data_IF_649895259631
#
_entry.id   IF_649895259631
#
_cell.length_a   1.000
_cell.length_b   1.000
_cell.length_c   1.000
_cell.angle_alpha   90.00
_cell.angle_beta   90.00
_cell.angle_gamma   90.00
#
_symmetry.space_group_name_H-M   'P 1'
#
loop_
_entity.id
_entity.type
_entity.pdbx_description
1 polymer ?
#
# COMPACT_ATOMS: atom_id res chain seq x y z
N UNK A 1 -37.81 -62.43 -11.90
CA UNK A 1 -38.10 -62.57 -13.33
C UNK A 1 -36.55 -61.26 -13.74
N UNK A 2 -36.61 -62.18 -15.01
CA UNK A 2 -35.10 -61.60 -15.88
C UNK A 2 -33.86 -61.32 -15.39
N UNK A 3 -32.59 -61.59 -15.19
CA UNK A 3 -31.35 -60.90 -14.86
C UNK A 3 -31.01 -60.46 -17.00
N UNK A 4 -29.86 -59.35 -16.79
CA UNK A 4 -28.97 -59.49 -17.80
C UNK A 4 -28.59 -58.44 -17.72
N UNK A 5 -26.79 -58.46 -17.45
CA UNK A 5 -25.97 -57.39 -17.55
C UNK A 5 -25.30 -57.43 -19.31
N UNK A 6 -24.83 -55.81 -19.94
CA UNK A 6 -24.06 -56.26 -21.59
C UNK A 6 -23.04 -55.11 -20.94
N UNK A 7 -21.86 -55.65 -21.24
CA UNK A 7 -20.53 -54.89 -21.75
C UNK A 7 -20.66 -53.54 -22.47
N UNK A 8 -19.18 -53.03 -22.22
CA UNK A 8 -17.78 -52.68 -22.26
C UNK A 8 -17.71 -53.08 -23.81
N UNK A 9 -16.56 -51.76 -23.88
CA UNK A 9 -15.69 -51.84 -25.07
C UNK A 9 -16.41 -51.10 -26.87
N UNK A 10 -15.52 -49.78 -26.87
CA UNK A 10 -15.39 -49.16 -27.48
C UNK A 10 -14.20 -47.99 -27.85
N UNK A 11 -12.86 -48.33 -27.50
CA UNK A 11 -11.93 -48.48 -28.42
C UNK A 11 -12.06 -47.15 -29.14
N UNK A 12 -11.03 -46.00 -28.01
CA UNK A 12 -9.71 -45.58 -29.47
C UNK A 12 -10.25 -45.06 -30.54
N UNK A 13 -10.15 -43.36 -30.91
CA UNK A 13 -10.06 -43.13 -31.99
C UNK A 13 -9.15 -42.02 -31.61
N UNK A 14 -7.17 -42.22 -31.31
CA UNK A 14 -6.49 -41.65 -31.49
C UNK A 14 -7.07 -40.57 -33.46
N UNK A 15 -6.40 -39.78 -33.21
CA UNK A 15 -6.77 -38.89 -34.72
C UNK A 15 -5.61 -37.57 -34.35
N UNK A 16 -4.31 -37.98 -34.52
CA UNK A 16 -3.37 -36.88 -34.49
C UNK A 16 -3.40 -36.22 -35.85
N UNK A 17 -3.41 -34.68 -35.45
CA UNK A 17 -3.39 -33.91 -36.69
C UNK A 17 -2.14 -33.41 -36.22
N UNK A 18 -1.13 -33.60 -36.87
CA UNK A 18 0.42 -33.16 -36.88
C UNK A 18 0.15 -32.47 -38.17
N UNK A 19 0.83 -31.25 -38.08
CA UNK A 19 1.73 -30.13 -38.71
C UNK A 19 1.61 -30.25 -40.24
N UNK A 20 0.93 -29.05 -40.69
CA UNK A 20 1.82 -28.57 -41.93
C UNK A 20 1.00 -27.09 -42.12
N UNK A 21 1.29 -26.05 -41.25
CA UNK A 21 1.14 -24.66 -41.70
C UNK A 21 2.28 -23.55 -41.42
N UNK A 22 2.81 -23.51 -42.52
CA UNK A 22 3.74 -21.89 -42.13
C UNK A 22 3.38 -21.19 -42.49
N UNK A 23 3.96 -19.92 -41.60
CA UNK A 23 3.67 -18.39 -42.25
C UNK A 23 2.87 -17.82 -42.00
N UNK A 24 2.84 -16.87 -40.61
CA UNK A 24 3.42 -15.37 -40.36
C UNK A 24 4.32 -15.11 -39.08
N UNK A 25 5.52 -15.02 -39.17
CA UNK A 25 5.58 -13.78 -38.76
C UNK A 25 4.96 -12.76 -37.65
N UNK A 26 4.33 -12.66 -36.11
CA UNK A 26 4.51 -11.44 -35.78
C UNK A 26 5.91 -10.73 -34.68
N UNK A 27 6.51 -10.12 -35.01
CA UNK A 27 7.47 -9.42 -34.65
C UNK A 27 6.73 -9.24 -33.17
N UNK A 28 8.46 -9.50 -32.12
CA UNK A 28 8.26 -9.21 -30.59
C UNK A 28 8.77 -7.70 -31.12
N UNK A 29 7.76 -6.66 -30.00
CA UNK A 29 7.84 -5.29 -30.06
C UNK A 29 8.64 -5.57 -28.69
N UNK A 30 10.10 -5.37 -28.78
CA UNK A 30 10.80 -5.12 -27.87
C UNK A 30 11.03 -3.40 -27.35
N UNK A 31 10.08 -3.12 -26.10
CA UNK A 31 10.09 -1.76 -25.77
C UNK A 31 11.49 -1.59 -24.97
N UNK A 32 12.34 -1.17 -25.74
CA UNK A 32 13.80 -0.83 -24.55
C UNK A 32 14.43 0.01 -25.83
N UNK A 33 14.15 1.02 -26.65
CA UNK A 33 14.81 2.23 -26.64
C UNK A 33 14.29 3.63 -26.64
N UNK A 34 14.31 4.19 -25.05
CA UNK A 34 14.16 5.86 -25.15
C UNK A 34 14.97 6.36 -24.24
N UNK A 35 16.25 5.43 -23.88
CA UNK A 35 17.21 5.88 -22.94
C UNK A 35 18.73 6.70 -24.11
N UNK A 36 18.36 7.77 -24.44
CA UNK A 36 19.39 8.66 -24.98
C UNK A 36 20.21 8.87 -24.11
N UNK A 37 21.87 8.65 -24.40
CA UNK A 37 22.93 8.82 -23.69
C UNK A 37 23.13 10.46 -23.63
N UNK A 38 23.16 11.30 -22.78
CA UNK A 38 23.38 12.78 -22.61
C UNK A 38 24.63 12.71 -23.47
N UNK A 39 25.21 13.57 -24.68
CA UNK A 39 26.27 13.83 -25.00
C UNK A 39 27.09 14.50 -24.17
N UNK A 40 28.09 14.53 -24.41
CA UNK A 40 29.62 15.04 -23.33
C UNK A 40 29.51 16.51 -23.50
N UNK A 41 28.86 17.11 -24.12
CA UNK A 41 28.58 18.82 -24.89
C UNK A 41 27.62 19.54 -23.96
N UNK A 42 26.49 18.82 -23.40
CA UNK A 42 25.44 19.09 -22.25
C UNK A 42 25.61 19.18 -20.99
N UNK A 43 27.05 18.38 -20.68
CA UNK A 43 27.67 18.31 -19.59
C UNK A 43 28.52 19.52 -19.01
N UNK A 44 28.99 20.24 -20.22
CA UNK A 44 29.96 21.49 -20.16
C UNK A 44 28.82 22.22 -19.51
N UNK A 45 28.09 22.86 -19.97
CA UNK A 45 26.94 23.71 -19.90
C UNK A 45 26.20 23.84 -18.29
N UNK A 46 26.78 23.09 -17.58
CA UNK A 46 26.47 23.22 -15.93
C UNK A 46 27.67 23.48 -15.29
N UNK A 47 29.24 23.87 -15.65
CA UNK A 47 30.34 24.33 -14.98
C UNK A 47 30.55 25.35 -14.82
N UNK A 48 30.12 26.23 -15.48
CA UNK A 48 29.99 27.58 -15.18
C UNK A 48 29.16 29.14 -15.17
N UNK A 49 29.00 29.29 -14.07
CA UNK A 49 28.40 30.17 -14.14
C UNK A 49 27.26 30.73 -12.58
N UNK A 50 27.23 31.41 -11.56
CA UNK A 50 27.86 32.89 -11.54
C UNK A 50 28.01 33.13 -9.90
N UNK A 51 29.13 33.47 -9.49
CA UNK A 51 29.27 34.16 -8.38
C UNK A 51 28.86 35.00 -8.49
N UNK A 52 27.48 35.54 -7.47
CA UNK A 52 26.86 36.38 -7.55
C UNK A 52 26.74 36.84 -6.32
N UNK A 53 27.85 37.67 -5.32
CA UNK A 53 27.66 38.48 -4.10
C UNK A 53 26.40 39.60 -3.84
N UNK A 54 25.13 39.02 -3.45
CA UNK A 54 23.91 40.08 -3.42
C UNK A 54 23.44 40.08 -1.99
N UNK A 55 24.10 40.59 -1.39
CA UNK A 55 23.34 41.85 -0.27
C UNK A 55 22.89 41.40 1.14
N UNK A 56 23.12 41.12 2.18
CA UNK A 56 22.09 41.35 3.21
C UNK A 56 21.81 42.49 3.37
N UNK A 57 20.52 43.14 3.18
CA UNK A 57 19.49 43.82 3.48
C UNK A 57 19.07 43.79 5.10
N UNK A 58 19.43 44.69 6.55
CA UNK A 58 19.08 44.40 7.53
C UNK A 58 17.99 45.57 7.31
N UNK A 59 16.99 44.64 7.84
CA UNK A 59 15.71 45.45 8.13
C UNK A 59 15.24 45.42 9.60
N UNK A 60 15.61 46.40 10.41
CA UNK A 60 15.50 47.16 11.48
C UNK A 60 14.18 47.74 11.22
N UNK A 61 12.91 47.29 11.83
CA UNK A 61 11.99 48.63 12.61
C UNK A 61 10.83 47.50 12.80
N UNK A 62 10.78 47.60 14.57
CA UNK A 62 9.51 47.30 15.08
C UNK A 62 7.67 47.09 14.67
N UNK A 63 7.68 46.59 14.73
CA UNK A 63 6.06 46.28 14.52
C UNK A 63 5.84 45.51 16.14
N UNK A 64 5.36 46.57 17.26
CA UNK A 64 4.60 46.39 17.98
C UNK A 64 2.89 45.98 17.38
N UNK A 65 2.58 44.90 17.63
CA UNK A 65 0.60 44.60 17.73
C UNK A 65 0.56 43.91 19.09
N UNK A 66 0.01 44.96 19.77
CA UNK A 66 -0.84 44.26 20.97
C UNK A 66 -1.98 43.34 20.37
N UNK A 67 -2.26 41.94 21.64
CA UNK A 67 -3.26 41.61 21.96
C UNK A 67 -3.63 40.51 20.88
N UNK A 68 -4.63 39.43 21.60
CA UNK A 68 -5.22 39.02 23.02
C UNK A 68 -4.44 37.54 23.07
N UNK A 69 -4.54 37.38 24.61
CA UNK A 69 -4.45 36.51 25.64
C UNK A 69 -5.16 35.03 24.84
N UNK A 70 -4.89 34.47 24.12
CA UNK A 70 -5.76 33.10 23.77
C UNK A 70 -6.38 31.71 25.46
N UNK A 71 -6.71 32.36 26.07
CA UNK A 71 -7.34 30.87 26.61
C UNK A 71 -7.21 29.87 25.89
N UNK A 72 -6.39 29.13 26.95
CA UNK A 72 -6.21 27.41 25.98
C UNK A 72 -7.46 26.80 26.94
N UNK A 73 -8.85 26.83 26.27
CA UNK A 73 -9.70 25.94 26.61
C UNK A 73 -9.10 24.76 26.48
N UNK A 74 -8.35 23.98 27.26
CA UNK A 74 -7.73 22.28 28.08
C UNK A 74 -9.70 21.19 27.17
N UNK A 75 -9.14 21.07 25.79
CA UNK A 75 -10.81 20.08 25.45
C UNK A 75 -10.01 18.50 25.99
N UNK A 76 -10.50 18.71 27.53
CA UNK A 76 -10.91 17.25 28.46
C UNK A 76 -11.49 16.11 27.62
N UNK A 77 -10.65 15.27 26.48
CA UNK A 77 -11.31 14.32 26.16
C UNK A 77 -10.58 13.07 26.85
N UNK A 78 -9.27 13.14 28.21
CA UNK A 78 -8.72 12.10 28.83
C UNK A 78 -8.85 11.54 28.97
N UNK A 79 -10.37 11.11 29.23
CA UNK A 79 -10.80 9.86 30.37
C UNK A 79 -11.73 8.72 30.03
N UNK A 80 -11.79 8.03 28.69
CA UNK A 80 -11.87 6.64 28.45
C UNK A 80 -10.92 5.85 27.59
N UNK A 81 -10.11 6.38 27.33
CA UNK A 81 -8.42 4.95 26.55
C UNK A 81 -7.84 4.26 27.38
N UNK A 82 -7.72 4.54 28.86
CA UNK A 82 -6.95 3.68 29.82
C UNK A 82 -7.67 2.52 29.94
N UNK A 83 -8.70 2.25 30.04
CA UNK A 83 -9.09 1.12 30.29
C UNK A 83 -9.93 0.00 29.09
N UNK A 84 -9.19 0.37 28.16
CA UNK A 84 -9.51 -0.46 26.96
C UNK A 84 -8.02 -1.16 26.61
N UNK A 85 -6.54 -0.70 27.01
CA UNK A 85 -5.58 -1.23 26.79
C UNK A 85 -5.06 -2.72 27.22
N UNK A 86 -6.04 -3.35 28.83
CA UNK A 86 -5.80 -4.09 29.52
C UNK A 86 -6.76 -5.90 28.89
N UNK A 87 -7.61 -5.30 27.78
CA UNK A 87 -8.55 -6.36 27.29
C UNK A 87 -7.89 -6.89 26.17
N UNK A 88 -7.90 -8.60 25.86
CA UNK A 88 -7.39 -9.08 25.07
C UNK A 88 -8.19 -9.06 23.62
N UNK A 89 -7.32 -8.53 23.08
CA UNK A 89 -8.13 -9.03 21.66
C UNK A 89 -8.29 -9.57 21.28
N UNK A 90 -9.49 -10.60 20.35
CA UNK A 90 -10.33 -11.52 19.89
C UNK A 90 -9.80 -12.10 18.75
N UNK A 91 -9.20 -13.09 18.35
CA UNK A 91 -8.31 -13.15 16.44
C UNK A 91 -9.56 -13.04 15.84
N UNK A 92 -10.48 -13.18 15.73
CA UNK A 92 -11.59 -12.97 15.01
C UNK A 92 -12.34 -11.76 15.03
N UNK A 93 -11.72 -10.59 15.76
CA UNK A 93 -11.96 -9.21 15.88
C UNK A 93 -11.98 -8.37 14.81
N UNK A 94 -12.66 -7.18 14.73
CA UNK A 94 -12.38 -6.08 13.34
C UNK A 94 -12.22 -5.08 14.21
N UNK A 95 -10.79 -4.60 13.84
CA UNK A 95 -9.82 -3.64 14.26
C UNK A 95 -9.67 -2.52 13.49
N UNK A 96 -9.77 -1.46 13.66
CA UNK A 96 -9.53 -0.29 12.93
C UNK A 96 -8.65 0.80 13.70
N UNK A 97 -8.73 1.16 14.85
CA UNK A 97 -8.37 2.00 15.67
C UNK A 97 -6.53 1.67 15.37
N UNK A 98 -5.91 2.70 15.39
CA UNK A 98 -4.53 2.69 15.27
C UNK A 98 -3.66 1.85 16.84
N UNK A 99 -4.40 1.66 17.82
CA UNK A 99 -3.78 1.15 18.83
C UNK A 99 -4.08 -0.39 18.89
N UNK A 100 -5.21 -0.67 18.52
CA UNK A 100 -5.63 -2.04 18.56
C UNK A 100 -5.19 -2.69 17.21
N UNK A 101 -4.71 -2.12 15.93
CA UNK A 101 -4.59 -2.97 14.86
C UNK A 101 -2.68 -2.98 14.98
N UNK A 102 -2.38 -2.21 16.05
CA UNK A 102 -0.71 -2.19 16.36
C UNK A 102 -0.74 -3.39 17.62
N UNK A 103 -1.78 -3.51 18.31
CA UNK A 103 -1.59 -4.61 19.28
C UNK A 103 -1.65 -5.76 19.13
N UNK A 104 -2.88 -5.79 17.79
CA UNK A 104 -3.10 -6.79 17.01
C UNK A 104 -2.20 -7.73 16.28
N UNK A 105 -0.93 -7.00 15.42
CA UNK A 105 0.35 -7.16 14.62
C UNK A 105 0.96 -7.41 15.75
N UNK A 106 1.30 -7.30 17.11
CA UNK A 106 2.14 -7.59 17.96
C UNK A 106 2.11 -9.05 18.43
N UNK A 107 0.58 -9.25 19.00
CA UNK A 107 0.29 -10.31 19.32
C UNK A 107 -0.28 -11.73 18.54
N UNK A 108 -0.62 -11.11 17.19
CA UNK A 108 -0.71 -12.52 16.24
C UNK A 108 0.42 -12.24 15.18
N UNK A 109 0.95 -11.22 14.86
CA UNK A 109 1.93 -11.50 13.82
C UNK A 109 1.57 -10.99 12.45
N UNK A 110 0.34 -10.50 12.33
CA UNK A 110 -0.37 -10.61 11.31
C UNK A 110 -1.52 -9.52 11.06
N UNK A 111 -1.79 -8.63 10.17
CA UNK A 111 -3.46 -8.07 10.41
C UNK A 111 -4.61 -8.95 10.19
N UNK A 112 -4.85 -8.14 11.38
CA UNK A 112 -6.94 -8.39 11.78
C UNK A 112 -7.79 -8.93 9.80
N UNK A 113 -8.46 -9.65 10.41
CA UNK A 113 -9.02 -10.67 9.06
C UNK A 113 -10.02 -9.38 7.88
N UNK A 114 -10.32 -8.20 8.63
CA UNK A 114 -11.12 -7.42 7.80
C UNK A 114 -9.68 -6.70 6.81
N UNK A 115 -9.02 -6.58 6.61
CA UNK A 115 -7.89 -6.29 5.78
C UNK A 115 -7.73 -7.43 4.70
N UNK A 116 -7.77 -6.09 3.27
CA UNK A 116 -7.14 -6.96 1.76
C UNK A 116 -6.44 -6.35 1.48
N UNK A 117 -5.47 -6.47 0.64
CA UNK A 117 -4.21 -6.03 -0.14
C UNK A 117 -4.81 -5.12 -1.34
N UNK A 118 -4.25 -4.22 -1.68
CA UNK A 118 -4.99 -3.29 -3.22
C UNK A 118 -4.87 -4.26 -3.98
N UNK A 119 -4.62 -5.41 -4.09
CA UNK A 119 -4.53 -6.17 -5.56
C UNK A 119 -5.44 -6.94 -5.35
N UNK A 120 -5.94 -7.69 -4.05
CA UNK A 120 -7.54 -8.28 -4.17
C UNK A 120 -8.73 -7.16 -3.98
N UNK A 121 -8.48 -5.97 -3.58
CA UNK A 121 -9.55 -4.98 -3.49
C UNK A 121 -9.71 -4.75 -5.56
N UNK A 122 -8.68 -4.41 -6.18
CA UNK A 122 -8.89 -4.38 -7.18
C UNK A 122 -9.47 -5.24 -8.31
N UNK A 123 -9.17 -6.76 -7.59
CA UNK A 123 -9.37 -7.69 -8.22
C UNK A 123 -11.19 -8.42 -8.31
N UNK A 124 -11.85 -7.43 -6.90
CA UNK A 124 -13.13 -7.14 -6.63
C UNK A 124 -13.64 -5.66 -7.20
N UNK A 125 -12.83 -5.04 -8.19
CA UNK A 125 -13.75 -3.75 -9.05
C UNK A 125 -13.31 -2.36 -8.46
N UNK A 126 -12.20 -2.67 -6.87
CA UNK A 126 -12.08 -1.13 -6.50
C UNK A 126 -10.89 -0.41 -7.73
N UNK A 127 -11.03 0.63 -7.18
CA UNK A 127 -9.94 1.46 -8.05
C UNK A 127 -8.81 2.21 -7.30
N UNK A 128 -7.58 2.47 -7.34
CA UNK A 128 -7.24 3.59 -6.04
C UNK A 128 -8.10 5.20 -6.61
N UNK A 129 -8.25 5.76 -5.23
CA UNK A 129 -8.43 7.08 -5.28
C UNK A 129 -10.05 6.87 -5.49
N UNK A 130 -10.80 5.64 -5.70
CA UNK A 130 -12.18 5.58 -5.95
C UNK A 130 -12.68 5.64 -4.69
N UNK A 131 -13.90 6.07 -4.09
CA UNK A 131 -14.66 5.85 -3.10
C UNK A 131 -15.65 5.00 -3.46
N UNK A 132 -15.41 3.65 -3.86
CA UNK A 132 -16.17 2.35 -3.64
C UNK A 132 -15.47 1.06 -3.38
N UNK A 133 -15.02 1.45 -2.26
CA UNK A 133 -14.43 0.31 -1.65
C UNK A 133 -15.33 -0.27 -0.88
N UNK A 134 -16.13 0.01 -0.09
CA UNK A 134 -17.59 -0.24 1.15
C UNK A 134 -18.42 -1.01 -0.07
N UNK A 135 -18.57 -0.79 -1.72
CA UNK A 135 -18.99 -1.51 -2.13
C UNK A 135 -18.80 -2.66 -2.75
N UNK A 136 -17.69 -2.73 -3.24
CA UNK A 136 -17.34 -3.97 -3.87
C UNK A 136 -16.21 -4.47 -2.55
N UNK A 137 -16.10 -4.29 -1.42
CA UNK A 137 -15.32 -5.05 -0.50
C UNK A 137 -16.09 -4.67 0.92
N UNK A 138 -17.39 -5.07 1.14
CA UNK A 138 -18.03 -4.13 2.22
C UNK A 138 -17.49 -4.77 3.45
N UNK A 139 -17.63 -4.00 4.62
CA UNK A 139 -16.55 -4.22 5.76
C UNK A 139 -14.84 -4.42 5.73
N UNK A 140 -13.91 -4.13 4.58
CA UNK A 140 -12.91 -4.06 4.08
C UNK A 140 -12.20 -2.85 4.17
N UNK A 141 -10.68 -3.34 4.47
CA UNK A 141 -9.83 -2.21 4.85
C UNK A 141 -8.82 -2.37 3.66
N UNK A 142 -7.74 -1.26 3.79
CA UNK A 142 -6.47 -1.61 2.80
C UNK A 142 -5.59 -1.60 3.38
N UNK A 143 -4.61 -2.89 3.65
CA UNK A 143 -3.26 -3.41 3.80
C UNK A 143 -2.89 -4.65 3.90
N UNK A 144 -2.02 -4.86 3.86
CA UNK A 144 -0.88 -5.92 3.66
C UNK A 144 0.39 -5.44 2.53
N UNK A 145 -0.31 -4.84 1.65
CA UNK A 145 0.40 -4.18 0.64
C UNK A 145 2.03 -3.98 0.96
N UNK A 146 3.51 -4.19 0.56
CA UNK A 146 4.74 -4.20 0.59
C UNK A 146 5.32 -1.97 0.60
N UNK A 147 5.55 -1.43 1.87
CA UNK A 147 5.73 -0.39 1.92
C UNK A 147 7.47 -0.41 1.86
N UNK A 148 7.59 0.48 0.20
CA UNK A 148 9.38 0.26 -0.36
C UNK A 148 10.68 1.30 0.30
N UNK A 149 9.93 1.95 1.63
CA UNK A 149 10.99 2.92 2.35
C UNK A 149 11.85 3.43 1.15
N UNK A 150 11.52 3.90 0.38
CA UNK A 150 12.27 4.50 -0.63
C UNK A 150 13.23 5.96 -0.34
N UNK A 151 12.61 6.77 0.84
CA UNK A 151 13.55 7.58 1.51
C UNK A 151 14.37 7.06 2.07
N UNK A 152 14.47 6.11 3.07
CA UNK A 152 15.06 5.42 3.61
C UNK A 152 14.79 6.18 5.82
N UNK A 153 13.80 6.60 5.51
CA UNK A 153 13.28 7.24 6.72
C UNK A 153 13.37 6.39 7.83
N UNK A 154 13.18 4.69 7.73
CA UNK A 154 12.71 3.76 8.10
C UNK A 154 14.48 2.75 8.56
N UNK A 155 14.91 1.71 9.54
CA UNK A 155 16.21 1.34 10.07
C UNK A 155 16.26 0.21 8.87
N UNK A 156 16.76 -0.31 7.76
CA UNK A 156 16.97 -1.73 7.09
C UNK A 156 17.90 -2.63 7.73
N UNK A 157 17.25 -3.71 7.73
CA UNK A 157 18.08 -4.66 8.17
C UNK A 157 17.65 -6.07 7.19
N UNK A 158 19.23 -6.70 6.91
CA UNK A 158 18.98 -7.74 6.41
C UNK A 158 17.54 -8.67 5.94
N UNK A 159 16.82 -8.95 5.50
CA UNK A 159 15.41 -9.60 5.33
C UNK A 159 14.30 -9.00 5.85
N UNK A 160 14.95 -7.45 6.74
CA UNK A 160 13.33 -6.95 7.00
C UNK A 160 12.79 -6.58 5.75
N UNK A 161 11.30 -6.65 5.89
CA UNK A 161 10.11 -6.31 4.93
C UNK A 161 9.39 -5.46 5.41
N UNK A 162 8.95 -3.81 4.70
CA UNK A 162 7.90 -3.27 5.72
C UNK A 162 6.86 -3.68 4.87
N UNK A 163 5.32 -3.17 5.73
CA UNK A 163 4.46 -3.19 5.00
C UNK A 163 3.51 -2.17 5.49
N UNK A 164 2.23 -1.69 4.80
CA UNK A 164 1.17 -0.74 5.43
C UNK A 164 0.04 -1.17 5.32
N UNK A 165 -0.81 -0.70 6.56
CA UNK A 165 -2.03 -0.32 6.71
C UNK A 165 -2.57 0.54 6.81
N UNK A 166 -4.33 0.78 6.12
CA UNK A 166 -4.82 1.95 6.79
C UNK A 166 -5.18 1.53 8.47
N UNK A 167 -5.00 3.12 8.74
CA UNK A 167 -6.06 2.97 10.35
C UNK A 167 -6.83 4.12 10.60
N UNK A 168 -7.30 3.63 11.53
CA UNK A 168 -8.75 5.02 12.13
C UNK A 168 -9.51 5.13 11.24
N UNK A 169 -9.89 4.19 10.48
CA UNK A 169 -10.87 4.28 9.25
C UNK A 169 -12.18 4.11 9.60
N UNK A 170 -13.01 5.01 8.88
CA UNK A 170 -14.51 5.14 8.83
C UNK A 170 -15.05 4.20 8.44
N UNK A 171 -16.13 3.45 8.59
CA UNK A 171 -17.26 2.71 8.33
C UNK A 171 -17.41 3.43 6.54
N UNK A 172 -16.71 2.96 5.15
CA UNK A 172 -17.44 3.28 4.25
C UNK A 172 -16.04 3.52 3.44
N UNK A 173 -14.96 3.92 3.91
CA UNK A 173 -14.05 5.21 3.26
C UNK A 173 -13.10 4.16 3.31
N UNK A 174 -11.63 5.39 2.78
CA UNK A 174 -10.36 4.74 3.15
C UNK A 174 -9.42 5.59 4.29
N UNK A 175 -8.83 4.91 4.71
CA UNK A 175 -7.92 5.80 5.70
C UNK A 175 -7.11 6.71 5.48
N UNK A 176 -6.95 7.91 5.42
CA UNK A 176 -6.05 8.60 5.76
C UNK A 176 -5.23 8.24 6.53
N UNK A 177 -4.76 7.50 7.69
CA UNK A 177 -3.28 6.97 8.27
C UNK A 177 -3.10 6.25 7.72
N UNK A 178 -2.35 5.62 8.18
CA UNK A 178 -0.82 4.30 8.22
C UNK A 178 -0.50 3.99 9.08
N UNK A 179 -0.38 2.73 9.13
CA UNK A 179 0.42 1.90 10.27
C UNK A 179 1.58 1.26 9.41
N UNK A 180 2.80 1.89 9.52
CA UNK A 180 3.73 0.75 8.58
C UNK A 180 4.22 -0.33 10.07
N UNK A 181 4.31 -1.62 9.21
CA UNK A 181 5.07 -2.77 10.57
C UNK A 181 5.68 -3.62 9.55
N UNK A 182 6.45 -4.51 9.95
CA UNK A 182 7.62 -5.46 9.50
C UNK A 182 7.59 -6.56 9.51
N UNK A 183 7.67 -7.58 8.76
CA UNK A 183 7.51 -9.22 8.86
C UNK A 183 8.07 -9.84 10.21
N UNK A 184 8.66 -8.87 11.22
CA UNK A 184 9.48 -8.94 12.58
C UNK A 184 8.84 -8.05 13.35
N UNK A 185 7.51 -7.73 12.71
CA UNK A 185 6.80 -7.52 14.04
C UNK A 185 6.75 -5.98 14.72
N UNK A 186 8.16 -5.33 14.25
CA UNK A 186 8.21 -4.12 14.55
C UNK A 186 7.21 -2.72 13.47
N UNK A 187 7.32 -2.00 14.42
CA UNK A 187 5.48 -0.62 14.21
C UNK A 187 6.63 0.62 14.25
#
# INVERSE_FOLDING_TARGET
>A
MKKSRIFAAGLMVLLAFAAAGCGKESEEEVFSEDLVPLDEEELEALEEGDQGDDQFEVMDEDMLVDDPEVELEESSEETNKEASKEAKLERTGIYTDKDDVIRYIHEYGHLPSNYITKKEARDLGWSDGADNLSDVAPGKNIGGDEYNNADKMLPEEEGRVFYECDVNVEPGERGEEKVIYTNDGQI
#
